data_IF_973261450185
#
_entry.id   IF_973261450185
#
_cell.length_a   1.000
_cell.length_b   1.000
_cell.length_c   1.000
_cell.angle_alpha   90.00
_cell.angle_beta   90.00
_cell.angle_gamma   90.00
#
_symmetry.space_group_name_H-M   'P 1'
#
loop_
_entity.id
_entity.type
_entity.pdbx_description
1 polymer ?
#
# COMPACT_ATOMS: atom_id res chain seq x y z
N UNK A 1 -14.61 4.50 -4.33
CA UNK A 1 -14.24 2.83 -4.55
C UNK A 1 -15.02 2.07 -4.75
N UNK A 2 -16.31 2.45 -5.13
CA UNK A 2 -17.92 1.68 -5.47
C UNK A 2 -17.44 1.16 -7.01
N UNK A 3 -17.11 1.68 -7.54
CA UNK A 3 -16.81 1.16 -9.23
C UNK A 3 -15.70 -0.19 -9.18
N UNK A 4 -14.43 0.70 -8.10
CA UNK A 4 -13.34 -0.40 -7.92
C UNK A 4 -14.03 -2.33 -7.71
N UNK A 5 -15.43 -1.51 -6.38
CA UNK A 5 -15.46 -2.90 -5.85
C UNK A 5 -16.77 -3.94 -7.06
N UNK A 6 -17.24 -3.07 -7.75
CA UNK A 6 -18.50 -3.90 -8.32
C UNK A 6 -17.84 -3.96 -10.17
N UNK A 7 -16.36 -3.55 -10.16
CA UNK A 7 -16.31 -4.64 -11.87
C UNK A 7 -15.58 -5.74 -11.39
N UNK A 8 -16.13 -6.38 -12.84
CA UNK A 8 -15.70 -7.77 -12.55
C UNK A 8 -14.75 -8.63 -13.37
N UNK A 9 -14.16 -7.26 -14.40
CA UNK A 9 -12.93 -7.69 -15.29
C UNK A 9 -11.68 -7.30 -14.36
N UNK A 10 -10.71 -7.94 -14.14
CA UNK A 10 -9.68 -8.47 -14.09
C UNK A 10 -8.75 -7.19 -14.12
N UNK A 11 -8.58 -7.15 -15.34
CA UNK A 11 -7.98 -6.19 -15.74
C UNK A 11 -8.20 -4.39 -15.77
N UNK A 12 -9.65 -4.66 -16.10
CA UNK A 12 -10.40 -3.07 -15.51
C UNK A 12 -9.87 -2.55 -14.12
N UNK A 13 -10.13 -3.64 -13.20
CA UNK A 13 -10.28 -3.85 -11.61
C UNK A 13 -8.51 -3.18 -11.56
N UNK A 14 -7.72 -3.79 -11.79
CA UNK A 14 -6.03 -3.68 -11.62
C UNK A 14 -6.07 -1.77 -11.65
N UNK A 15 -6.66 -1.64 -13.14
CA UNK A 15 -6.63 -0.14 -13.86
C UNK A 15 -7.40 1.10 -12.55
N UNK A 16 -8.49 0.35 -12.05
CA UNK A 16 -8.89 1.15 -11.62
C UNK A 16 -8.27 1.51 -10.13
N UNK A 17 -7.53 0.31 -9.30
CA UNK A 17 -7.13 0.26 -8.13
C UNK A 17 -5.28 1.50 -7.99
N UNK A 18 -5.24 0.71 -9.45
CA UNK A 18 -3.94 1.87 -9.75
C UNK A 18 -4.07 3.26 -10.10
N UNK A 19 -5.48 3.64 -10.25
CA UNK A 19 -6.30 4.91 -10.21
C UNK A 19 -6.52 5.50 -8.98
N UNK A 20 -7.00 4.87 -8.19
CA UNK A 20 -7.16 4.96 -6.91
C UNK A 20 -6.11 5.67 -5.83
N UNK A 21 -5.13 5.25 -6.40
CA UNK A 21 -3.53 5.31 -5.80
C UNK A 21 -3.04 6.61 -6.22
N UNK A 22 -3.39 7.22 -7.22
CA UNK A 22 -3.88 8.50 -8.07
C UNK A 22 -4.38 10.36 -7.03
N UNK A 23 -4.92 9.73 -5.51
CA UNK A 23 -5.68 10.91 -5.03
C UNK A 23 -4.58 11.68 -4.60
N UNK A 24 -4.67 13.00 -4.34
CA UNK A 24 -3.50 13.86 -3.23
C UNK A 24 -3.98 13.95 -2.17
N UNK A 25 -5.22 13.24 -1.33
CA UNK A 25 -5.85 12.87 -0.25
C UNK A 25 -4.95 12.07 0.50
N UNK A 26 -4.30 12.30 1.80
CA UNK A 26 -3.19 11.47 2.71
C UNK A 26 -3.93 10.85 3.25
N UNK A 27 -5.22 10.79 3.65
CA UNK A 27 -6.32 10.08 4.44
C UNK A 27 -6.92 9.00 3.67
N UNK A 28 -6.96 9.14 2.43
CA UNK A 28 -7.52 8.31 1.13
C UNK A 28 -6.20 7.31 0.83
N UNK A 29 -4.76 7.78 0.58
CA UNK A 29 -3.96 6.92 0.73
C UNK A 29 -3.82 5.86 1.85
N UNK A 30 -3.54 6.28 2.95
CA UNK A 30 -3.66 5.56 3.92
C UNK A 30 -4.42 4.32 4.36
N UNK A 31 -5.97 5.06 3.61
CA UNK A 31 -7.22 4.30 3.63
C UNK A 31 -6.84 2.98 3.31
N UNK A 32 -6.29 3.10 1.50
CA UNK A 32 -5.83 2.28 0.77
C UNK A 32 -4.76 1.69 1.20
N UNK A 33 -3.74 1.35 1.60
CA UNK A 33 -2.72 1.20 2.28
C UNK A 33 -3.43 -0.37 3.59
N UNK A 34 -4.26 0.78 4.27
CA UNK A 34 -4.84 -0.26 5.61
C UNK A 34 -5.73 -1.40 4.95
N UNK A 35 -6.95 -0.68 4.41
CA UNK A 35 -7.83 -2.02 3.18
C UNK A 35 -7.29 -3.55 3.11
N UNK A 36 -5.83 -2.71 2.22
CA UNK A 36 -5.03 -3.82 1.12
C UNK A 36 -4.08 -4.66 2.39
N UNK A 37 -4.41 -4.67 3.53
CA UNK A 37 -3.84 -5.44 4.71
C UNK A 37 -4.94 -6.57 5.65
N UNK A 38 -6.10 -5.49 5.23
CA UNK A 38 -7.23 -6.20 5.98
C UNK A 38 -7.81 -7.74 5.31
N UNK A 39 -7.24 -8.95 5.90
CA UNK A 39 -7.86 -10.26 5.63
C UNK A 39 -8.86 -10.87 5.34
N UNK A 40 -9.63 -10.29 6.26
CA UNK A 40 -11.37 -10.02 6.03
C UNK A 40 -12.29 -9.21 5.18
N UNK A 41 -11.40 -8.85 4.28
CA UNK A 41 -11.97 -7.35 3.31
C UNK A 41 -11.31 -8.86 1.87
N UNK A 42 -12.38 -8.45 1.13
CA UNK A 42 -12.58 -8.24 -0.33
C UNK A 42 -11.54 -7.60 -1.01
N UNK A 43 -11.71 -6.79 -0.92
CA UNK A 43 -10.76 -5.27 -1.19
C UNK A 43 -9.77 -5.75 -2.26
N UNK A 44 -8.29 -6.20 -1.63
CA UNK A 44 -7.34 -6.59 -2.84
C UNK A 44 -6.99 -8.12 -2.66
N UNK A 45 -6.43 -8.84 -3.37
CA UNK A 45 -6.26 -10.20 -3.62
C UNK A 45 -4.74 -10.19 -2.60
N UNK A 46 -4.60 -11.16 -1.39
CA UNK A 46 -3.00 -10.95 -0.80
C UNK A 46 -1.91 -10.83 -1.92
N UNK A 47 -1.65 -11.94 -3.00
CA UNK A 47 -0.77 -10.97 -4.16
C UNK A 47 -0.42 -10.14 -5.06
N UNK A 48 -1.83 -8.53 -4.83
CA UNK A 48 -2.02 -7.50 -5.27
C UNK A 48 -1.76 -6.49 -4.26
N UNK A 49 -1.42 -6.57 -3.16
CA UNK A 49 -0.86 -6.19 -1.85
C UNK A 49 0.22 -5.27 -2.58
N UNK A 50 1.29 -5.83 -2.76
CA UNK A 50 2.66 -5.21 -2.91
C UNK A 50 2.28 -3.86 -4.12
N UNK A 51 1.63 -4.42 -5.07
CA UNK A 51 0.84 -3.56 -5.90
C UNK A 51 0.31 -2.14 -5.33
N UNK A 52 -0.47 -2.09 -4.53
CA UNK A 52 -0.96 -0.85 -3.71
C UNK A 52 0.31 -0.07 -3.07
N UNK A 53 0.88 -0.58 -2.38
CA UNK A 53 2.07 -0.31 -1.42
C UNK A 53 2.86 0.66 -2.90
N UNK A 54 3.31 0.23 -4.06
CA UNK A 54 3.83 0.50 -5.57
C UNK A 54 3.02 1.77 -5.59
N UNK A 55 1.94 1.75 -5.99
CA UNK A 55 1.61 2.67 -6.90
C UNK A 55 1.35 3.88 -5.74
N UNK A 56 1.19 3.71 -4.16
CA UNK A 56 1.29 4.87 -3.32
C UNK A 56 2.75 5.54 -3.41
N UNK A 57 3.70 4.81 -3.50
CA UNK A 57 5.41 4.83 -3.64
C UNK A 57 5.32 5.94 -4.84
N UNK A 58 4.89 5.64 -5.77
CA UNK A 58 4.59 5.91 -6.86
C UNK A 58 3.73 7.63 -6.95
N UNK A 59 3.20 7.62 -6.37
CA UNK A 59 2.73 8.80 -6.06
C UNK A 59 3.34 10.09 -5.51
N UNK A 60 3.09 11.48 -6.03
CA UNK A 60 4.25 12.08 -5.35
C UNK A 60 3.85 12.89 -3.72
N UNK A 61 2.46 13.00 -3.33
CA UNK A 61 1.94 13.05 -1.80
C UNK A 61 2.19 11.18 -1.20
N UNK A 62 2.27 10.32 -1.92
CA UNK A 62 2.03 8.81 -1.45
C UNK A 62 3.80 8.86 -0.85
N UNK A 63 4.57 9.07 -2.05
CA UNK A 63 5.87 9.20 -1.59
C UNK A 63 6.62 9.98 -0.31
N UNK A 64 5.71 10.82 0.04
CA UNK A 64 6.45 11.90 1.60
C UNK A 64 5.77 11.04 2.41
N UNK A 65 4.68 9.96 2.75
CA UNK A 65 4.22 8.90 3.80
C UNK A 65 4.50 7.74 3.67
N UNK A 66 4.80 7.20 3.06
CA UNK A 66 4.69 5.67 2.88
C UNK A 66 5.75 5.25 3.99
N UNK A 67 6.67 5.78 4.26
CA UNK A 67 8.20 5.35 5.07
C UNK A 67 7.28 5.65 6.29
N UNK A 68 6.62 6.36 6.66
CA UNK A 68 5.98 7.02 7.93
C UNK A 68 5.03 5.92 8.12
N UNK A 69 4.11 5.66 7.03
CA UNK A 69 2.96 4.90 7.26
C UNK A 69 3.48 3.14 7.78
N UNK A 70 4.33 2.97 6.76
CA UNK A 70 5.13 1.80 6.95
C UNK A 70 6.06 1.54 8.60
N UNK A 71 6.47 2.49 9.37
CA UNK A 71 6.92 2.13 10.47
C UNK A 71 5.48 2.55 11.26
N UNK A 72 4.84 3.08 11.24
CA UNK A 72 3.54 3.17 12.39
C UNK A 72 2.85 1.87 12.32
N UNK A 73 2.89 1.32 10.87
CA UNK A 73 1.97 -0.25 10.74
C UNK A 73 2.48 -1.32 10.36
N UNK A 74 3.92 -1.55 11.22
CA UNK A 74 4.67 -2.66 11.56
C UNK A 74 4.19 -3.95 11.22
N UNK A 75 3.14 -3.43 12.59
CA UNK A 75 2.49 -4.65 13.03
C UNK A 75 1.37 -5.14 12.33
N UNK A 76 0.64 -4.62 11.43
CA UNK A 76 -0.57 -4.56 10.65
C UNK A 76 0.07 -5.10 9.45
N UNK A 77 0.63 -4.66 9.22
CA UNK A 77 1.43 -5.18 7.66
C UNK A 77 2.10 -6.95 7.76
N UNK A 78 2.75 -6.63 8.93
CA UNK A 78 3.11 -8.37 9.54
C UNK A 78 2.23 -9.42 9.69
N UNK A 79 1.38 -9.02 10.34
CA UNK A 79 0.29 -9.88 10.82
C UNK A 79 -0.95 -10.16 9.54
N UNK A 80 -1.30 -9.57 8.88
CA UNK A 80 -1.74 -9.24 7.61
C UNK A 80 -1.03 -10.40 6.80
N UNK A 81 0.07 -9.79 6.40
CA UNK A 81 0.21 -10.64 5.03
C UNK A 81 1.56 -12.04 5.07
N UNK A 82 1.27 -12.37 6.83
CA UNK A 82 2.18 -13.55 6.92
C UNK A 82 0.94 -14.69 6.49
N UNK A 83 1.97 -15.99 5.53
CA UNK A 83 3.25 -16.21 5.48
C UNK A 83 3.86 -15.63 4.37
N UNK A 84 3.33 -14.63 3.71
CA UNK A 84 3.24 -14.24 2.14
C UNK A 84 5.00 -13.42 2.83
N UNK A 85 5.96 -14.07 3.30
CA UNK A 85 7.49 -12.91 2.93
C UNK A 85 7.76 -12.56 1.51
N UNK A 86 7.76 -13.19 0.43
CA UNK A 86 7.78 -12.30 -0.59
C UNK A 86 6.89 -10.50 -0.75
N UNK A 87 6.06 -10.64 -0.32
CA UNK A 87 5.17 -9.88 -0.32
C UNK A 87 5.75 -8.42 0.60
N UNK A 88 5.81 -9.29 1.58
CA UNK A 88 6.69 -7.87 2.57
C UNK A 88 7.93 -7.46 2.49
N UNK A 89 9.19 -8.48 1.53
CA UNK A 89 10.32 -8.17 1.11
C UNK A 89 9.99 -7.04 0.09
N UNK A 90 8.99 -7.18 -0.70
CA UNK A 90 8.42 -6.23 -1.79
C UNK A 90 7.99 -4.92 -1.46
N UNK A 91 6.87 -4.83 0.16
CA UNK A 91 6.55 -3.59 0.96
C UNK A 91 7.74 -3.04 1.25
N UNK A 92 8.59 -3.45 1.84
CA UNK A 92 10.06 -3.35 3.02
C UNK A 92 10.48 -2.12 1.55
N UNK A 93 10.92 -2.72 0.44
CA UNK A 93 11.65 -2.24 -0.69
C UNK A 93 10.90 -0.89 -1.12
N UNK A 94 9.57 -0.75 -1.13
CA UNK A 94 8.84 0.30 -1.77
C UNK A 94 9.20 1.19 -0.59
N UNK A 95 8.49 0.53 0.56
CA UNK A 95 8.87 1.86 1.51
C UNK A 95 9.75 3.00 2.09
N UNK A 96 11.28 1.78 1.59
CA UNK A 96 12.19 2.45 1.65
C UNK A 96 12.83 3.61 0.80
N UNK A 97 12.16 3.68 -0.61
CA UNK A 97 12.45 4.87 -1.25
C UNK A 97 11.63 5.74 -1.03
N UNK A 98 10.88 5.98 0.07
CA UNK A 98 10.32 7.07 0.92
C UNK A 98 11.07 7.28 1.94
N UNK A 99 12.48 7.14 2.28
CA UNK A 99 13.24 7.40 3.30
C UNK A 99 13.69 8.80 2.39
N UNK A 100 13.90 10.04 3.26
CA UNK A 100 13.89 11.69 2.99
C UNK A 100 14.99 12.36 3.85
N UNK A 101 15.14 11.46 5.38
CA UNK A 101 15.68 12.08 6.20
C UNK A 101 17.30 11.07 7.00
N UNK A 102 17.89 11.78 8.10
CA UNK A 102 19.07 11.34 8.53
C UNK A 102 18.12 10.90 9.91
N UNK A 103 17.14 11.39 10.21
CA UNK A 103 15.81 10.84 11.32
C UNK A 103 15.39 9.48 10.99
N UNK A 104 14.76 9.29 9.70
CA UNK A 104 14.48 7.91 8.93
C UNK A 104 15.11 6.95 9.04
N UNK A 105 16.40 7.50 8.58
CA UNK A 105 17.85 6.34 8.52
C UNK A 105 17.89 5.66 10.04
N UNK A 106 17.74 6.59 10.85
CA UNK A 106 18.16 6.14 12.18
C UNK A 106 16.92 5.33 12.98
N UNK A 107 15.67 4.90 12.16
CA UNK A 107 14.84 4.56 12.67
C UNK A 107 14.58 2.74 12.09
N UNK A 108 15.64 2.59 10.97
CA UNK A 108 15.67 1.32 10.43
C UNK A 108 16.37 0.23 11.23
#
# INVERSE_FOLDING_TARGET
>A
MGLYLAEPVQLEKNRLRDALACTRDITSLKELMLLSLDRNSSFVRLQDVDYNFRSVANNPVGQEIIFSFFIEHWDDIYDGLMPERSTIGNIIKKAALGIRSQHQIEQV
#
